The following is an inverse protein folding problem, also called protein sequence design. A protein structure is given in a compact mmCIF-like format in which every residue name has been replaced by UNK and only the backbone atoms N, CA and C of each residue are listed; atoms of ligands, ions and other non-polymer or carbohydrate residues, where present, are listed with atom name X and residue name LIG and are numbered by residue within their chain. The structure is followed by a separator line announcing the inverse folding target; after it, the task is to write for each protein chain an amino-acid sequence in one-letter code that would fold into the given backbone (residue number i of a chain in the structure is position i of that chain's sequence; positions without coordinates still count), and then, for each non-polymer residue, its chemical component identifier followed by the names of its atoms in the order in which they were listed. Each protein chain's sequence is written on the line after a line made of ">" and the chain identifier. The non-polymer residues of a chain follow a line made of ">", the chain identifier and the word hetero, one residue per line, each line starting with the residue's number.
data_IF_897354408019
#
_entry.id   IF_897354408019
#
_cell.length_a   1.000
_cell.length_b   1.000
_cell.length_c   1.000
_cell.angle_alpha   90.00
_cell.angle_beta   90.00
_cell.angle_gamma   90.00
#
_symmetry.space_group_name_H-M   'P 1'
#
loop_
_entity.id
_entity.type
_entity.pdbx_description
1 polymer ?
#
# COMPACT_ATOMS: atom_id res chain seq x y z
N UNK A 1 -9.88 -14.05 95.07
CA UNK A 1 -9.48 -15.16 94.23
C UNK A 1 -9.99 -14.00 92.98
N UNK A 2 -9.15 -13.83 92.48
CA UNK A 2 -9.33 -12.60 91.06
C UNK A 2 -9.39 -13.66 90.06
N UNK A 3 -9.98 -13.29 88.55
CA UNK A 3 -10.07 -14.21 87.87
C UNK A 3 -9.75 -13.26 86.48
N UNK A 4 -8.92 -13.82 85.59
CA UNK A 4 -8.57 -12.73 84.52
C UNK A 4 -9.01 -13.28 83.36
N UNK A 5 -9.55 -12.73 82.28
CA UNK A 5 -10.39 -12.64 81.27
C UNK A 5 -9.62 -12.61 80.42
N UNK A 6 -8.21 -13.36 79.73
CA UNK A 6 -7.62 -13.30 78.54
C UNK A 6 -8.51 -12.97 76.99
N UNK A 7 -8.76 -11.80 76.68
CA UNK A 7 -9.89 -11.89 75.30
C UNK A 7 -8.96 -12.15 74.34
N UNK A 8 -9.06 -12.62 73.47
CA UNK A 8 -8.49 -13.46 72.24
C UNK A 8 -8.55 -12.64 71.14
N UNK A 9 -7.90 -11.24 70.64
CA UNK A 9 -8.10 -10.40 69.38
C UNK A 9 -7.49 -11.34 68.26
N UNK A 10 -8.70 -11.69 67.81
CA UNK A 10 -8.66 -12.17 65.89
C UNK A 10 -8.39 -10.75 65.32
N UNK A 11 -7.40 -11.19 64.43
CA UNK A 11 -6.44 -10.36 63.38
C UNK A 11 -7.16 -10.86 61.99
N UNK A 12 -8.22 -10.30 61.57
CA UNK A 12 -8.64 -10.37 60.14
C UNK A 12 -8.32 -10.15 59.01
N UNK A 13 -7.10 -11.11 58.31
CA UNK A 13 -6.07 -9.99 57.23
C UNK A 13 -7.55 -10.30 56.03
N UNK A 14 -7.72 -8.60 55.52
CA UNK A 14 -8.46 -8.74 54.20
C UNK A 14 -7.30 -8.60 53.19
N UNK A 15 -7.25 -9.61 52.67
CA UNK A 15 -6.72 -9.35 51.09
C UNK A 15 -7.32 -8.73 50.05
N UNK A 16 -6.85 -7.97 50.02
CA UNK A 16 -7.02 -6.70 48.85
C UNK A 16 -6.65 -8.04 47.83
N UNK A 17 -7.09 -9.01 46.86
CA UNK A 17 -6.89 -9.05 45.35
C UNK A 17 -7.49 -7.39 44.62
N UNK A 18 -6.14 -6.78 44.36
CA UNK A 18 -5.85 -6.48 43.02
C UNK A 18 -6.40 -6.61 42.09
N UNK A 19 -7.40 -6.00 41.25
CA UNK A 19 -7.63 -6.70 40.13
C UNK A 19 -6.62 -5.96 39.26
N UNK A 20 -6.01 -6.03 38.97
CA UNK A 20 -4.95 -5.45 37.49
C UNK A 20 -6.15 -5.28 36.59
N UNK A 21 -6.26 -4.61 36.30
CA UNK A 21 -7.15 -4.10 34.81
C UNK A 21 -5.55 -5.01 33.82
N UNK A 22 -6.04 -5.79 33.29
CA UNK A 22 -5.19 -6.43 32.32
C UNK A 22 -5.74 -5.36 31.10
N UNK A 23 -4.12 -4.64 30.47
CA UNK A 23 -4.15 -3.28 29.47
C UNK A 23 -4.73 -4.57 28.09
N UNK A 24 -5.32 -3.38 27.48
CA UNK A 24 -5.61 -3.67 26.76
C UNK A 24 -4.49 -4.50 25.30
N UNK A 25 -4.35 -5.72 24.85
CA UNK A 25 -2.95 -5.52 24.08
C UNK A 25 -3.46 -4.83 22.52
N UNK A 26 -2.10 -3.97 22.18
CA UNK A 26 -1.77 -3.56 21.23
C UNK A 26 -1.07 -3.96 20.17
N UNK A 27 -1.92 -3.69 18.81
CA UNK A 27 -1.26 -4.34 17.58
C UNK A 27 -0.89 -3.09 16.99
N UNK A 28 0.76 -2.76 16.23
CA UNK A 28 0.83 -1.70 15.71
C UNK A 28 1.16 -2.31 14.11
N UNK A 29 0.79 -1.32 13.09
CA UNK A 29 0.62 -1.21 11.75
C UNK A 29 1.21 -0.60 11.34
N UNK A 30 2.52 -0.77 10.72
CA UNK A 30 3.20 0.32 9.95
C UNK A 30 2.52 0.54 8.08
N UNK A 31 2.15 1.66 8.03
CA UNK A 31 1.35 1.30 6.30
C UNK A 31 2.07 3.03 5.96
N UNK A 32 1.50 2.92 4.33
CA UNK A 32 1.49 4.23 3.95
C UNK A 32 0.33 5.50 4.33
N UNK A 33 0.62 6.68 4.31
CA UNK A 33 0.10 7.82 4.51
C UNK A 33 -1.60 7.27 4.03
N UNK A 34 -2.19 7.33 2.96
CA UNK A 34 -3.00 7.64 1.87
C UNK A 34 -4.21 5.87 3.07
N UNK A 35 -3.74 5.46 3.49
CA UNK A 35 -4.01 4.15 3.77
C UNK A 35 -4.65 4.71 5.45
N UNK A 36 -4.28 5.80 5.70
CA UNK A 36 -4.55 6.10 7.20
C UNK A 36 -5.74 7.44 7.58
N UNK A 37 -5.58 8.00 6.53
CA UNK A 37 -6.37 8.90 6.17
C UNK A 37 -8.10 8.79 6.65
N UNK A 38 -8.97 9.39 6.75
CA UNK A 38 -10.08 9.33 7.50
C UNK A 38 -11.14 8.94 6.21
N UNK A 39 -10.47 9.28 4.74
CA UNK A 39 -11.05 8.66 3.67
C UNK A 39 -10.43 7.41 3.37
N UNK A 40 -9.53 6.65 3.49
CA UNK A 40 -8.99 5.66 3.47
C UNK A 40 -8.97 4.19 4.10
N UNK A 41 -8.73 3.34 3.86
CA UNK A 41 -9.45 1.86 4.32
C UNK A 41 -9.04 1.84 5.78
N UNK A 42 -8.05 2.57 6.66
CA UNK A 42 -7.80 2.61 7.98
C UNK A 42 -8.77 1.97 9.10
N UNK A 43 -9.72 3.27 9.39
CA UNK A 43 -10.03 3.54 10.42
C UNK A 43 -11.60 2.48 10.12
N UNK A 44 -11.85 1.85 8.77
CA UNK A 44 -13.03 0.82 8.53
C UNK A 44 -12.23 -0.46 9.02
N UNK A 45 -11.67 -0.63 8.97
CA UNK A 45 -10.33 -2.10 9.13
C UNK A 45 -10.15 -1.99 10.65
N UNK A 46 -9.40 -0.97 10.68
CA UNK A 46 -9.56 -0.94 12.23
C UNK A 46 -10.98 -1.37 13.26
N UNK A 47 -12.10 -0.69 13.00
CA UNK A 47 -13.31 -0.66 13.56
C UNK A 47 -13.69 -2.21 13.72
N UNK A 48 -13.80 -2.83 12.10
CA UNK A 48 -14.01 -4.23 12.14
C UNK A 48 -13.19 -5.15 12.70
N UNK A 49 -11.69 -5.05 12.88
CA UNK A 49 -10.91 -6.15 13.63
C UNK A 49 -11.06 -6.01 15.09
N UNK A 50 -11.06 -4.54 15.64
CA UNK A 50 -11.04 -4.43 17.26
C UNK A 50 -12.37 -4.97 17.41
N UNK A 51 -13.59 -5.07 16.63
CA UNK A 51 -15.01 -5.57 17.14
C UNK A 51 -14.57 -7.39 17.65
N UNK A 52 -13.75 -7.72 16.84
CA UNK A 52 -13.02 -9.40 16.89
C UNK A 52 -12.13 -9.56 17.61
N UNK A 53 -10.72 -8.77 17.57
CA UNK A 53 -9.88 -9.21 18.69
C UNK A 53 -9.58 -8.59 20.43
N UNK A 54 -10.92 -7.70 20.63
CA UNK A 54 -11.11 -7.23 21.92
C UNK A 54 -9.18 -6.58 21.85
N UNK A 55 -9.04 -5.90 21.53
CA UNK A 55 -7.46 -5.26 21.27
C UNK A 55 -7.68 -3.99 20.73
N UNK A 56 -6.20 -3.58 20.80
CA UNK A 56 -6.19 -1.76 19.77
C UNK A 56 -5.41 -2.28 18.74
N UNK A 57 -6.34 -1.88 17.64
CA UNK A 57 -5.33 -1.73 16.89
C UNK A 57 -4.49 -0.30 16.35
N UNK A 58 -3.71 0.00 15.94
CA UNK A 58 -2.91 0.88 16.08
C UNK A 58 -1.99 1.34 14.56
N UNK A 59 -2.61 2.17 13.00
CA UNK A 59 -1.88 2.34 12.06
C UNK A 59 -1.31 3.85 12.23
N UNK A 60 0.10 3.68 11.55
CA UNK A 60 1.16 4.60 11.28
C UNK A 60 1.74 4.99 10.42
N UNK A 61 1.07 5.70 9.72
CA UNK A 61 1.63 6.54 8.10
C UNK A 61 3.72 6.53 8.28
N UNK A 62 3.86 6.10 7.09
CA UNK A 62 5.84 6.19 6.81
C UNK A 62 5.44 6.78 5.69
N UNK A 63 4.80 7.37 4.81
CA UNK A 63 4.60 8.02 3.25
C UNK A 63 4.32 6.91 2.20
N UNK A 64 5.10 6.78 1.47
CA UNK A 64 4.61 5.46 0.50
C UNK A 64 5.64 4.21 0.79
N UNK A 65 5.36 3.50 -0.10
CA UNK A 65 5.81 1.75 0.16
C UNK A 65 7.49 2.07 0.30
N UNK A 66 7.71 2.44 -0.44
CA UNK A 66 9.68 3.13 -0.82
C UNK A 66 9.89 3.53 0.20
N UNK A 67 9.05 4.64 1.00
CA UNK A 67 9.71 5.69 2.42
C UNK A 67 9.28 4.01 3.28
N UNK A 68 8.16 3.61 3.59
CA UNK A 68 7.78 2.55 4.38
C UNK A 68 9.01 1.53 4.67
N UNK A 69 9.65 0.86 3.71
CA UNK A 69 10.72 -0.19 3.66
C UNK A 69 11.61 0.76 4.18
N UNK A 70 12.26 2.24 3.59
CA UNK A 70 13.54 2.91 4.00
C UNK A 70 13.66 3.41 5.78
N UNK A 71 12.21 3.45 6.09
CA UNK A 71 12.32 3.28 7.91
C UNK A 71 12.18 2.40 8.34
N UNK A 72 11.96 0.98 7.84
CA UNK A 72 12.12 -0.03 8.55
C UNK A 72 13.28 -0.22 8.00
N UNK A 73 14.01 -0.51 7.16
CA UNK A 73 15.47 -0.94 7.07
C UNK A 73 16.37 0.14 8.19
N UNK A 74 15.74 1.51 8.91
CA UNK A 74 16.53 2.05 9.84
C UNK A 74 16.16 1.98 11.35
N UNK A 75 15.05 1.03 11.91
CA UNK A 75 14.54 0.51 12.57
C UNK A 75 15.31 -0.70 12.81
N UNK A 76 15.06 -1.18 12.25
CA UNK A 76 15.49 -3.03 12.17
C UNK A 76 14.62 -4.16 12.66
N UNK A 77 15.53 -4.07 13.93
CA UNK A 77 14.68 -5.41 14.64
C UNK A 77 14.61 -4.40 16.12
N UNK A 78 14.60 -3.03 15.75
CA UNK A 78 13.86 -2.24 17.00
C UNK A 78 12.51 -1.58 16.42
N UNK A 79 11.76 -1.89 15.54
CA UNK A 79 10.23 -1.67 15.30
C UNK A 79 9.68 -2.07 16.22
N UNK A 80 8.50 -1.05 16.46
CA UNK A 80 7.52 -1.85 17.44
C UNK A 80 6.35 -2.22 16.51
N UNK A 81 6.46 -2.31 15.20
CA UNK A 81 5.54 -2.69 13.90
C UNK A 81 5.31 -4.58 14.39
N UNK A 82 3.99 -4.55 14.78
CA UNK A 82 3.67 -6.29 14.45
C UNK A 82 3.74 -6.30 13.10
N UNK A 83 3.02 -5.52 12.32
CA UNK A 83 2.85 -6.03 10.74
C UNK A 83 3.42 -4.54 10.04
N UNK A 84 3.45 -4.75 8.62
CA UNK A 84 3.98 -3.71 7.66
C UNK A 84 2.67 -4.16 6.71
N UNK A 85 2.26 -3.01 6.23
CA UNK A 85 0.93 -3.41 4.98
C UNK A 85 1.21 -2.31 4.15
N UNK A 86 1.64 -2.33 2.95
CA UNK A 86 1.80 -1.50 1.95
C UNK A 86 2.67 -1.01 0.96
N UNK A 87 3.40 -2.72 1.56
CA UNK A 87 4.68 -2.63 0.38
C UNK A 87 4.38 -3.44 -0.78
N UNK A 88 4.84 -3.29 -1.77
CA UNK A 88 4.70 -4.32 -3.21
C UNK A 88 5.50 -4.76 -3.76
N UNK A 89 5.20 -5.58 -4.84
CA UNK A 89 6.19 -6.72 -5.59
C UNK A 89 7.25 -6.52 -5.96
N UNK A 90 7.76 -4.92 -6.23
CA UNK A 90 8.78 -4.03 -6.24
C UNK A 90 10.10 -4.28 -5.29
N UNK A 91 9.43 -4.37 -4.10
CA UNK A 91 9.57 -4.15 -3.14
C UNK A 91 10.43 -4.83 -2.30
N UNK A 92 9.09 -6.27 -2.87
CA UNK A 92 9.73 -7.67 -1.51
C UNK A 92 11.02 -8.30 -1.88
N UNK A 93 11.63 -7.97 -2.37
CA UNK A 93 12.93 -9.07 -2.80
C UNK A 93 13.96 -8.26 -1.55
N UNK A 94 13.63 -6.56 -1.19
CA UNK A 94 14.78 -5.85 -0.82
C UNK A 94 14.05 -6.26 0.64
N UNK A 95 12.46 -6.04 0.85
CA UNK A 95 11.87 -6.45 2.17
C UNK A 95 12.67 -7.88 3.01
N UNK A 96 12.31 -8.94 1.87
CA UNK A 96 13.35 -10.25 2.28
C UNK A 96 14.36 -10.15 2.90
N UNK A 97 15.46 -9.41 2.15
CA UNK A 97 17.07 -9.15 2.46
C UNK A 97 16.98 -8.63 3.93
N UNK A 98 15.96 -8.10 4.54
CA UNK A 98 16.24 -7.36 5.49
C UNK A 98 15.98 -8.38 7.39
N UNK A 99 15.40 -9.42 6.34
CA UNK A 99 15.38 -10.48 7.52
C UNK A 99 14.60 -10.43 8.91
N UNK A 100 13.76 -9.35 8.54
CA UNK A 100 12.23 -8.65 9.47
C UNK A 100 11.70 -9.42 9.47
N UNK A 101 10.84 -10.10 8.34
CA UNK A 101 9.66 -10.83 8.10
C UNK A 101 9.42 -12.04 8.35
N UNK A 102 8.33 -12.87 8.96
CA UNK A 102 7.75 -13.95 9.08
C UNK A 102 7.07 -14.41 8.29
N UNK A 103 6.68 -15.95 8.28
CA UNK A 103 5.62 -16.52 7.59
C UNK A 103 4.14 -16.09 8.01
N UNK A 104 3.70 -15.95 6.93
CA UNK A 104 2.60 -15.35 7.46
C UNK A 104 1.18 -16.16 7.47
N UNK A 105 1.13 -17.65 6.88
CA UNK A 105 0.15 -18.26 7.03
C UNK A 105 -0.79 -18.74 6.99
N UNK A 106 -1.28 -18.71 6.19
CA UNK A 106 -2.89 -18.01 5.66
C UNK A 106 -2.40 -18.43 4.33
N UNK A 107 -3.54 -19.08 4.07
CA UNK A 107 -4.08 -19.55 2.83
C UNK A 107 -5.46 -19.35 2.12
N UNK A 108 -5.44 -19.34 1.09
CA UNK A 108 -6.62 -18.44 0.73
C UNK A 108 -6.69 -18.30 -0.88
N UNK A 109 -7.84 -18.39 -1.65
CA UNK A 109 -7.63 -17.99 -3.19
C UNK A 109 -7.31 -17.00 -3.76
N UNK A 110 -6.43 -16.88 -4.01
CA UNK A 110 -6.14 -15.21 -4.68
C UNK A 110 -6.78 -15.11 -5.96
N UNK A 111 -7.70 -13.89 -6.31
CA UNK A 111 -7.82 -13.49 -8.03
C UNK A 111 -7.28 -12.65 -8.42
N UNK A 112 -5.73 -12.77 -8.17
CA UNK A 112 -4.73 -12.07 -8.54
C UNK A 112 -4.27 -12.51 -10.39
N UNK A 113 -4.36 -11.34 -11.20
CA UNK A 113 -3.93 -11.42 -12.42
C UNK A 113 -2.45 -12.74 -12.63
N UNK A 114 -1.88 -12.25 -11.92
CA UNK A 114 -0.54 -13.57 -12.16
C UNK A 114 -0.75 -14.75 -10.56
N UNK A 115 -0.05 -15.80 -10.67
CA UNK A 115 -0.22 -16.72 -9.83
C UNK A 115 0.98 -15.69 -8.54
N UNK A 116 -0.07 -16.37 -6.90
CA UNK A 116 0.99 -15.83 -5.90
C UNK A 116 1.42 -17.01 -5.01
N UNK A 117 2.49 -17.65 -4.79
CA UNK A 117 3.12 -18.36 -4.15
C UNK A 117 3.80 -18.10 -2.79
N UNK A 118 4.08 -16.49 -2.56
CA UNK A 118 4.65 -16.10 -1.40
C UNK A 118 4.26 -16.76 -0.19
N UNK A 119 4.79 -17.26 0.92
CA UNK A 119 4.55 -17.41 2.19
C UNK A 119 5.25 -16.59 3.50
N UNK A 120 5.45 -15.56 3.21
CA UNK A 120 6.05 -14.09 3.86
C UNK A 120 5.18 -12.93 3.33
N UNK A 121 5.44 -12.62 2.09
CA UNK A 121 4.32 -11.22 1.62
C UNK A 121 2.82 -12.24 1.18
N UNK A 122 1.71 -11.14 2.03
CA UNK A 122 0.32 -11.76 1.88
C UNK A 122 -0.15 -10.80 0.86
N UNK A 123 -0.49 -10.66 -0.32
CA UNK A 123 -1.66 -10.21 -1.24
C UNK A 123 -2.99 -9.19 -0.38
N UNK A 124 -3.05 -8.28 -0.47
CA UNK A 124 -4.30 -7.60 -0.20
C UNK A 124 -5.19 -6.66 -1.20
N UNK A 125 -4.43 -6.16 -2.03
CA UNK A 125 -5.20 -5.60 -3.03
C UNK A 125 -4.42 -5.63 -4.72
N UNK A 126 -4.44 -5.08 -5.71
CA UNK A 126 -3.97 -4.61 -6.53
C UNK A 126 -4.64 -4.53 -8.13
N UNK A 127 -3.83 -3.00 -8.35
CA UNK A 127 -4.30 -2.38 -9.69
C UNK A 127 -3.23 -2.88 -10.96
N UNK A 128 -3.26 -1.87 -12.05
CA UNK A 128 -2.59 -1.44 -13.14
C UNK A 128 -2.65 -0.14 -13.06
N UNK A 129 -0.80 0.22 -12.65
CA UNK A 129 -0.47 2.04 -12.99
C UNK A 129 -0.66 1.88 -14.49
N UNK A 130 -1.49 3.44 -14.25
CA UNK A 130 -1.97 4.31 -15.68
C UNK A 130 -2.04 5.94 -15.46
N UNK A 131 -1.58 6.51 -16.36
CA UNK A 131 -2.29 7.71 -15.89
C UNK A 131 -3.56 8.33 -16.00
N UNK A 132 -4.04 9.25 -15.18
CA UNK A 132 -5.67 9.61 -15.01
C UNK A 132 -5.66 10.78 -15.54
N UNK A 133 -7.01 10.81 -16.33
CA UNK A 133 -6.91 12.37 -16.95
C UNK A 133 -8.38 12.62 -17.21
N UNK A 134 -8.30 13.85 -17.49
CA UNK A 134 -10.04 14.29 -17.67
C UNK A 134 -10.35 13.65 -19.49
N UNK A 135 -11.68 13.15 -19.20
CA UNK A 135 -12.66 12.78 -20.57
C UNK A 135 -11.83 12.98 -22.12
N UNK A 136 -11.98 14.77 -21.62
CA UNK A 136 -11.81 15.30 -23.19
C UNK A 136 -10.15 15.96 -23.24
N UNK A 137 -8.92 15.26 -21.93
CA UNK A 137 -7.49 15.07 -22.63
C UNK A 137 -7.78 14.26 -23.71
N UNK A 138 -7.19 14.03 -24.90
CA UNK A 138 -6.63 13.14 -25.47
C UNK A 138 -5.68 12.37 -25.54
N UNK A 139 -6.41 10.77 -25.22
CA UNK A 139 -5.75 9.82 -24.56
C UNK A 139 -4.10 9.79 -25.53
N UNK A 140 -2.87 9.16 -24.95
CA UNK A 140 -1.80 8.70 -25.31
C UNK A 140 -1.95 7.32 -24.69
N UNK A 141 -1.43 6.71 -25.96
CA UNK A 141 -1.12 4.78 -25.57
C UNK A 141 0.11 4.09 -25.60
N UNK A 142 0.94 5.23 -25.45
CA UNK A 142 2.62 5.12 -25.17
C UNK A 142 3.07 6.10 -24.50
N UNK A 143 4.09 5.67 -24.12
CA UNK A 143 5.45 6.52 -23.34
C UNK A 143 6.20 7.61 -24.54
N UNK A 144 6.00 6.77 -25.79
CA UNK A 144 6.48 7.96 -26.85
C UNK A 144 5.96 8.54 -27.08
N UNK A 145 4.77 8.39 -27.42
CA UNK A 145 3.56 9.34 -27.32
C UNK A 145 3.17 10.67 -26.63
N UNK A 146 3.42 10.02 -25.11
CA UNK A 146 3.76 11.02 -24.25
C UNK A 146 4.60 11.90 -24.03
N UNK A 147 5.91 11.47 -25.20
CA UNK A 147 7.12 12.46 -24.47
C UNK A 147 6.50 13.52 -25.79
N UNK A 148 6.21 13.05 -26.81
CA UNK A 148 6.04 13.37 -28.62
C UNK A 148 4.41 15.10 -28.42
N UNK A 149 4.02 14.71 -27.22
CA UNK A 149 2.80 15.54 -26.92
C UNK A 149 2.99 16.56 -26.06
N UNK A 150 2.64 17.86 -25.93
CA UNK A 150 2.65 18.96 -25.54
C UNK A 150 1.59 18.44 -24.08
N UNK A 151 1.42 17.58 -23.18
CA UNK A 151 0.72 17.16 -22.30
C UNK A 151 1.69 16.95 -20.98
N UNK A 152 1.24 17.61 -19.89
CA UNK A 152 1.95 17.97 -18.73
C UNK A 152 1.33 17.11 -17.64
N UNK A 153 1.81 16.31 -17.04
CA UNK A 153 1.87 15.72 -16.16
C UNK A 153 2.63 16.00 -15.31
N UNK A 154 2.01 14.55 -13.68
CA UNK A 154 2.67 14.82 -12.50
C UNK A 154 3.08 13.16 -12.06
N UNK A 155 3.96 13.03 -11.66
CA UNK A 155 4.81 12.22 -11.35
C UNK A 155 4.93 11.93 -9.72
N UNK A 156 5.18 10.61 -9.06
CA UNK A 156 5.38 10.71 -7.91
C UNK A 156 7.34 10.22 -8.29
N UNK A 157 7.94 10.41 -7.34
CA UNK A 157 9.30 10.12 -6.75
C UNK A 157 9.48 8.30 -6.47
N UNK A 158 10.66 8.00 -7.37
CA UNK A 158 10.84 6.50 -7.31
C UNK A 158 11.46 6.02 -5.82
N UNK A 159 11.77 7.05 -5.06
CA UNK A 159 12.33 6.64 -4.06
C UNK A 159 11.90 6.65 -2.73
N UNK A 160 10.55 7.30 -2.75
CA UNK A 160 9.54 7.42 -1.76
C UNK A 160 8.54 6.52 -2.19
N UNK A 161 7.84 6.84 -3.24
CA UNK A 161 6.23 6.46 -3.64
C UNK A 161 6.55 5.08 -4.18
N UNK A 162 5.53 4.08 -3.92
CA UNK A 162 4.98 3.09 -4.76
C UNK A 162 4.60 3.42 -6.07
N UNK A 163 3.82 3.97 -6.60
CA UNK A 163 3.42 4.11 -8.25
C UNK A 163 4.70 4.89 -8.48
N UNK A 164 5.44 5.77 -8.09
CA UNK A 164 6.76 6.21 -8.30
C UNK A 164 7.75 4.92 -9.09
N UNK A 165 7.96 4.51 -8.21
CA UNK A 165 8.89 3.15 -8.34
C UNK A 165 8.17 1.71 -9.11
N UNK A 166 6.94 1.73 -9.42
CA UNK A 166 6.04 1.18 -10.33
C UNK A 166 6.35 1.46 -11.88
N UNK A 167 6.31 3.35 -12.34
CA UNK A 167 6.89 3.70 -13.31
C UNK A 167 8.17 3.47 -13.79
N UNK A 168 9.04 3.60 -12.72
CA UNK A 168 10.38 3.39 -13.62
C UNK A 168 10.28 2.03 -13.59
N UNK A 169 9.70 0.81 -13.03
CA UNK A 169 9.54 -0.69 -13.45
C UNK A 169 8.72 -0.35 -15.00
N UNK A 170 7.95 -0.03 -14.81
CA UNK A 170 7.55 0.43 -16.72
C UNK A 170 7.98 0.81 -17.68
N UNK A 171 8.39 1.78 -17.26
CA UNK A 171 9.51 2.42 -18.46
C UNK A 171 10.41 1.42 -18.57
N UNK A 172 10.87 0.70 -17.99
CA UNK A 172 11.95 -0.35 -17.98
C UNK A 172 11.82 -1.67 -18.89
N UNK A 173 10.46 -2.09 -18.31
CA UNK A 173 10.30 -2.99 -18.98
C UNK A 173 9.66 -2.52 -20.07
N UNK A 174 9.10 -1.68 -20.54
CA UNK A 174 9.08 -1.80 -22.30
C UNK A 174 9.89 -1.09 -23.34
N UNK A 175 10.66 -0.28 -21.97
CA UNK A 175 11.77 0.27 -23.10
C UNK A 175 13.26 -0.22 -23.11
N UNK A 176 13.82 -0.79 -21.97
CA UNK A 176 14.96 -1.60 -21.50
C UNK A 176 15.75 -0.59 -21.67
N UNK A 177 16.78 -0.45 -22.27
CA UNK A 177 18.42 0.08 -22.44
C UNK A 177 17.37 1.60 -22.62
N UNK A 178 16.82 1.74 -23.80
CA UNK A 178 16.06 2.98 -23.92
C UNK A 178 15.59 3.94 -22.74
N UNK A 179 15.43 3.38 -22.05
CA UNK A 179 14.52 4.15 -20.82
C UNK A 179 15.20 4.82 -20.16
N UNK A 180 16.42 5.27 -20.21
CA UNK A 180 17.03 6.72 -19.71
C UNK A 180 17.08 7.54 -21.25
N UNK A 181 16.95 7.19 -22.20
CA UNK A 181 16.63 8.35 -23.18
C UNK A 181 14.94 8.87 -23.36
N UNK A 182 14.10 8.29 -23.08
CA UNK A 182 12.67 8.16 -22.76
C UNK A 182 12.53 9.17 -21.67
N UNK A 183 13.53 9.02 -20.69
CA UNK A 183 13.07 9.77 -19.03
C UNK A 183 13.72 11.21 -19.66
N UNK A 184 14.74 11.22 -20.51
CA UNK A 184 15.10 12.82 -21.05
C UNK A 184 14.16 13.14 -21.85
N UNK A 185 13.30 12.56 -23.18
CA UNK A 185 12.08 12.77 -24.07
C UNK A 185 10.74 13.53 -23.05
N UNK A 186 10.80 12.62 -22.14
CA UNK A 186 9.54 13.23 -20.87
C UNK A 186 9.62 14.32 -20.43
N UNK A 187 11.16 15.01 -20.02
CA UNK A 187 11.30 15.88 -19.19
C UNK A 187 10.80 17.48 -18.65
N UNK A 188 10.41 17.36 -20.11
CA UNK A 188 9.22 18.47 -20.48
C UNK A 188 8.04 18.85 -20.28
N UNK A 189 7.38 17.38 -19.92
CA UNK A 189 6.13 16.74 -19.79
C UNK A 189 5.86 16.74 -18.47
N UNK A 190 6.99 16.65 -17.76
CA UNK A 190 7.02 16.58 -16.36
C UNK A 190 6.87 17.66 -15.48
N UNK A 191 5.07 18.18 -15.05
CA UNK A 191 5.37 19.42 -14.72
C UNK A 191 6.06 19.46 -12.84
N UNK A 192 6.09 18.72 -12.47
CA UNK A 192 6.40 18.15 -10.44
C UNK A 192 6.88 16.80 -10.24
N UNK A 193 7.75 16.31 -9.62
CA UNK A 193 7.94 15.06 -8.78
C UNK A 193 7.62 15.38 -6.80
N UNK A 194 6.72 14.74 -6.80
CA UNK A 194 5.82 14.33 -5.75
C UNK A 194 6.57 13.66 -4.77
N UNK A 195 6.67 13.97 -3.89
CA UNK A 195 7.27 12.60 -2.38
C UNK A 195 6.73 11.52 -2.55
N UNK A 196 4.96 11.67 -2.62
CA UNK A 196 3.83 10.19 -2.33
C UNK A 196 2.66 10.86 -3.54
N UNK A 197 1.66 10.23 -3.31
CA UNK A 197 0.85 9.93 -4.49
C UNK A 197 -0.53 10.88 -4.32
N UNK A 198 -0.64 11.17 -2.99
CA UNK A 198 -1.71 12.07 -2.26
C UNK A 198 -1.52 13.82 -2.85
N UNK A 199 -0.42 13.82 -2.86
CA UNK A 199 0.19 15.27 -3.52
C UNK A 199 -0.01 15.25 -4.84
N UNK A 200 0.48 14.22 -5.58
CA UNK A 200 0.38 14.38 -6.98
C UNK A 200 -0.84 14.11 -6.87
N UNK A 201 -2.04 13.70 -6.86
CA UNK A 201 -3.03 13.53 -7.41
C UNK A 201 -4.04 14.62 -6.68
N UNK A 202 -3.67 15.30 -5.72
CA UNK A 202 -4.37 16.74 -5.44
C UNK A 202 -3.95 17.76 -6.54
N UNK A 203 -2.16 17.60 -7.20
CA UNK A 203 -2.07 18.67 -7.98
C UNK A 203 -2.89 18.60 -9.22
N UNK A 204 -2.82 17.41 -9.46
CA UNK A 204 -4.03 16.99 -11.05
C UNK A 204 -5.31 17.17 -10.50
N UNK A 205 -6.19 16.75 -9.61
CA UNK A 205 -7.43 17.83 -9.08
C UNK A 205 -7.47 19.20 -8.94
N UNK A 206 -6.27 20.23 -9.19
CA UNK A 206 -6.45 21.57 -8.80
C UNK A 206 -6.31 22.28 -10.28
N UNK A 207 -5.80 21.23 -10.94
CA UNK A 207 -5.48 21.25 -12.57
C UNK A 207 -4.02 21.79 -12.86
N UNK A 208 -3.26 21.71 -12.11
CA UNK A 208 -2.09 22.22 -12.53
C UNK A 208 -1.03 21.03 -13.35
N UNK A 209 -1.97 19.91 -14.02
CA UNK A 209 -1.62 18.98 -15.00
C UNK A 209 -2.96 18.34 -15.58
N UNK A 210 -2.58 17.75 -16.76
CA UNK A 210 -3.18 17.48 -17.80
C UNK A 210 -3.90 16.24 -17.47
N UNK A 211 -2.64 15.48 -16.75
CA UNK A 211 -3.20 13.83 -16.13
C UNK A 211 -1.95 13.65 -15.03
N UNK A 212 -2.06 12.86 -14.12
CA UNK A 212 -1.55 12.33 -12.81
C UNK A 212 -1.33 10.53 -13.12
N UNK A 213 -0.20 10.21 -12.73
CA UNK A 213 0.25 8.89 -12.10
C UNK A 213 -0.41 8.43 -11.15
N UNK A 214 -1.21 7.14 -11.84
CA UNK A 214 -2.00 6.38 -10.36
C UNK A 214 -2.33 5.04 -11.37
N UNK A 215 -4.09 4.79 -11.56
CA UNK A 215 -4.54 3.31 -11.69
C UNK A 215 -5.36 3.51 -11.88
N UNK A 216 -5.50 2.36 -12.74
CA UNK A 216 -6.66 2.07 -13.92
C UNK A 216 -7.64 2.24 -12.71
N UNK A 217 -7.99 1.83 -12.05
CA UNK A 217 -8.90 1.69 -10.73
C UNK A 217 -9.41 3.66 -10.00
N UNK A 218 -8.25 4.35 -10.04
CA UNK A 218 -8.98 5.60 -9.60
C UNK A 218 -10.23 6.54 -10.23
N UNK A 219 -10.59 5.90 -11.31
CA UNK A 219 -11.70 6.90 -11.76
C UNK A 219 -13.18 6.31 -11.11
N UNK A 220 -12.76 4.89 -10.43
CA UNK A 220 -14.35 4.72 -9.70
C UNK A 220 -14.66 5.63 -8.10
N UNK A 221 -13.08 6.45 -7.69
CA UNK A 221 -13.42 7.26 -6.52
C UNK A 221 -14.38 8.01 -7.29
N UNK A 222 -13.98 8.95 -8.41
CA UNK A 222 -14.61 9.92 -8.52
C UNK A 222 -16.32 9.93 -9.41
N UNK A 223 -16.31 8.51 -9.95
CA UNK A 223 -17.54 7.84 -10.70
C UNK A 223 -18.67 7.63 -9.10
N UNK A 224 -18.08 6.90 -8.38
CA UNK A 224 -18.66 6.06 -7.08
C UNK A 224 -19.00 7.29 -5.58
N UNK A 225 -18.05 7.96 -5.66
CA UNK A 225 -17.86 8.77 -4.19
C UNK A 225 -18.57 9.99 -4.46
N UNK A 226 -18.13 10.75 -5.50
CA UNK A 226 -18.61 12.06 -5.92
C UNK A 226 -19.37 12.33 -7.32
N UNK A 227 -20.20 11.19 -7.62
CA UNK A 227 -21.02 11.08 -9.02
C UNK A 227 -20.43 11.95 -10.38
N UNK A 228 -19.47 11.96 -10.12
CA UNK A 228 -18.26 12.47 -11.39
C UNK A 228 -17.90 11.41 -12.52
N UNK A 229 -18.43 11.44 -13.44
CA UNK A 229 -17.83 10.49 -14.61
C UNK A 229 -16.64 11.51 -15.58
N UNK A 230 -16.15 12.22 -15.18
CA UNK A 230 -15.21 12.91 -15.95
C UNK A 230 -13.92 12.60 -15.67
N UNK A 231 -13.62 11.38 -15.57
CA UNK A 231 -11.86 10.78 -15.19
C UNK A 231 -12.05 9.41 -15.58
N UNK A 232 -10.75 9.92 -16.30
CA UNK A 232 -10.86 8.09 -17.15
C UNK A 232 -9.22 7.90 -16.91
N UNK A 233 -8.37 6.36 -17.45
CA UNK A 233 -6.94 6.22 -17.17
C UNK A 233 -6.72 5.42 -18.63
N UNK A 234 -5.83 5.76 -18.89
CA UNK A 234 -5.38 5.46 -20.51
C UNK A 234 -4.36 3.77 -19.91
N UNK A 235 -5.23 3.08 -21.13
CA UNK A 235 -4.06 1.47 -21.66
C UNK A 235 -3.40 2.12 -22.42
N UNK A 236 -1.95 1.41 -22.01
CA UNK A 236 -1.28 1.92 -23.32
C UNK A 236 -1.46 -0.16 -23.89
N UNK A 237 -0.72 0.50 -25.63
CA UNK A 237 -0.84 -0.46 -26.39
C UNK A 237 0.13 -1.83 -26.38
N UNK A 238 1.42 -1.30 -25.12
CA UNK A 238 2.52 -2.26 -24.76
C UNK A 238 2.22 -3.10 -23.72
N UNK A 239 1.13 -2.51 -23.14
CA UNK A 239 0.26 -3.19 -21.29
C UNK A 239 0.76 -2.12 -20.29
N UNK A 240 -0.47 -2.11 -19.38
CA UNK A 240 0.52 -1.69 -18.33
C UNK A 240 1.15 -2.70 -17.26
N UNK A 241 1.71 -1.52 -16.39
CA UNK A 241 2.36 -2.20 -15.31
C UNK A 241 1.28 -3.07 -13.77
N UNK A 242 1.47 -3.99 -13.69
CA UNK A 242 0.90 -4.31 -12.30
C UNK A 242 1.33 -4.12 -10.95
N UNK A 243 0.96 -3.76 -10.21
CA UNK A 243 1.19 -3.62 -8.54
C UNK A 243 0.46 -3.99 -7.84
N UNK A 244 1.06 -5.40 -7.25
CA UNK A 244 0.43 -6.10 -6.14
C UNK A 244 0.66 -5.54 -4.84
N UNK A 245 -0.16 -4.79 -3.83
CA UNK A 245 0.25 -4.32 -2.65
C UNK A 245 -0.23 -5.71 -1.57
N UNK A 246 1.17 -5.88 -0.46
CA UNK A 246 1.53 -7.38 0.15
C UNK A 246 1.61 -6.36 1.88
N UNK A 247 0.98 -7.40 2.62
CA UNK A 247 1.44 -7.33 4.05
C UNK A 247 1.94 -8.25 4.50
N UNK A 248 2.80 -8.08 5.92
CA UNK A 248 3.92 -9.15 6.35
C UNK A 248 4.00 -9.03 7.86
N UNK A 249 4.28 -9.90 8.24
CA UNK A 249 4.02 -9.85 9.00
C UNK A 249 5.79 -10.25 10.02
N UNK A 250 5.83 -9.00 11.18
CA UNK A 250 7.34 -8.82 11.69
C UNK A 250 7.47 -10.03 12.34
N UNK A 251 8.66 -10.35 12.02
CA UNK A 251 9.39 -11.78 13.23
C UNK A 251 9.43 -11.89 14.45
N UNK A 252 9.98 -10.71 15.15
CA UNK A 252 9.90 -10.38 16.13
C UNK A 252 9.30 -9.89 17.17
N UNK A 253 7.79 -9.39 17.07
CA UNK A 253 6.86 -8.49 17.15
C UNK A 253 6.80 -9.84 18.94
N UNK A 254 5.85 -8.82 19.81
CA UNK A 254 5.39 -9.22 21.22
C UNK A 254 4.71 -9.58 21.16
N UNK A 255 3.69 -9.27 19.97
CA UNK A 255 2.02 -9.77 19.51
C UNK A 255 1.82 -10.36 18.73
N UNK A 256 2.65 -11.52 18.82
CA UNK A 256 2.84 -12.87 17.18
C UNK A 256 1.27 -12.94 17.23
N UNK A 257 0.75 -13.57 18.59
CA UNK A 257 -0.96 -13.95 18.26
C UNK A 257 -2.25 -13.36 17.75
N UNK A 258 -1.47 -11.49 17.69
CA UNK A 258 -2.82 -10.79 17.73
C UNK A 258 -2.20 -10.11 15.87
N UNK A 259 -0.98 -10.59 15.42
CA UNK A 259 -0.29 -10.29 14.17
C UNK A 259 -0.76 -11.76 13.39
N UNK A 260 -0.72 -12.90 13.43
CA UNK A 260 -1.51 -13.92 13.13
C UNK A 260 -2.93 -13.77 13.06
N UNK A 261 -3.80 -13.51 13.96
CA UNK A 261 -4.99 -13.22 13.73
C UNK A 261 -5.28 -11.81 12.49
N UNK A 262 -4.43 -10.86 12.73
CA UNK A 262 -4.59 -9.77 11.79
C UNK A 262 -4.16 -10.60 10.14
N UNK A 263 -3.13 -11.06 10.12
CA UNK A 263 -2.64 -11.56 8.83
C UNK A 263 -4.42 -12.37 8.21
N UNK A 264 -4.96 -13.28 8.92
CA UNK A 264 -5.96 -14.03 8.69
C UNK A 264 -6.84 -13.11 8.31
N UNK A 265 -7.42 -11.66 9.29
CA UNK A 265 -8.49 -11.07 8.77
C UNK A 265 -7.86 -10.52 7.54
N UNK A 266 -6.94 -9.81 7.23
CA UNK A 266 -6.51 -9.33 5.53
C UNK A 266 -7.02 -10.57 4.58
N UNK A 267 -7.62 -11.72 5.04
CA UNK A 267 -7.44 -12.69 3.92
C UNK A 267 -9.45 -13.05 4.13
N UNK A 268 -10.16 -12.26 4.98
CA UNK A 268 -11.14 -12.21 5.31
C UNK A 268 -12.14 -11.29 4.68
N UNK A 269 -13.85 -11.56 3.84
CA UNK A 269 -14.51 -10.41 3.87
C UNK A 269 -14.33 -9.46 4.38
N UNK A 270 -14.18 -8.98 5.93
CA UNK A 270 -14.45 -7.54 6.71
C UNK A 270 -13.17 -7.02 6.32
N UNK A 271 -12.09 -7.28 5.72
CA UNK A 271 -11.00 -6.74 5.22
C UNK A 271 -11.24 -6.49 4.20
N UNK A 272 -11.62 -7.49 3.07
CA UNK A 272 -11.64 -7.05 1.47
C UNK A 272 -12.95 -6.47 0.95
N UNK A 273 -13.85 -6.24 1.65
CA UNK A 273 -14.90 -5.66 0.66
C UNK A 273 -14.59 -4.00 1.41
N UNK A 274 -13.74 -3.70 2.19
CA UNK A 274 -12.99 -2.51 2.46
C UNK A 274 -12.42 -1.62 1.13
N UNK A 275 -11.81 -2.45 0.56
CA UNK A 275 -10.65 -1.93 -0.08
C UNK A 275 -11.06 -1.28 -1.81
N UNK A 276 -12.37 -2.00 -2.10
CA UNK A 276 -12.61 -1.41 -3.39
C UNK A 276 -13.70 0.47 -3.33
N UNK A 277 -14.05 0.58 -2.22
CA UNK A 277 -14.71 1.52 -1.84
C UNK A 277 -13.97 2.81 -1.43
N UNK A 278 -12.75 2.14 -0.32
CA UNK A 278 -12.20 3.26 0.19
C UNK A 278 -10.28 3.14 -0.49
N UNK A 279 -9.67 2.11 -0.87
CA UNK A 279 -8.76 2.14 -1.30
C UNK A 279 -8.42 1.82 -2.73
N UNK A 280 -9.89 2.16 -3.40
CA UNK A 280 -10.20 1.93 -4.73
C UNK A 280 -9.19 1.41 -5.72
N UNK A 281 -8.92 0.37 -5.61
CA UNK A 281 -8.08 -1.28 -5.73
C UNK A 281 -8.87 -2.10 -5.75
N UNK A 282 -8.50 -3.42 -6.86
CA UNK A 282 -9.02 -4.49 -6.84
C UNK A 282 -8.92 -5.42 -5.84
N UNK A 283 -9.50 -6.11 -5.32
CA UNK A 283 -9.22 -6.77 -3.59
C UNK A 283 -8.38 -8.06 -4.13
N UNK A 284 -7.44 -8.85 -3.38
CA UNK A 284 -6.62 -9.66 -3.57
C UNK A 284 -7.53 -10.95 -3.48
N UNK A 285 -8.67 -10.76 -2.92
CA UNK A 285 -9.76 -12.03 -2.83
C UNK A 285 -11.32 -12.10 -3.04
N UNK A 286 -11.78 -12.71 -4.29
CA UNK A 286 -12.91 -12.68 -4.47
C UNK A 286 -13.68 -11.97 -3.71
N UNK A 287 -14.53 -10.68 -4.22
CA UNK A 287 -15.47 -9.93 -3.53
C UNK A 287 -16.44 -9.33 -4.29
N UNK A 288 -17.38 -8.84 -3.76
CA UNK A 288 -18.61 -8.22 -4.84
C UNK A 288 -17.78 -6.98 -5.40
N UNK A 289 -17.49 -6.30 -6.50
CA UNK A 289 -17.18 -5.21 -6.65
C UNK A 289 -18.34 -3.74 -6.73
N UNK A 290 -18.33 -2.59 -6.06
CA UNK A 290 -19.13 -1.50 -6.43
C UNK A 290 -19.72 -1.67 -7.77
N UNK A 291 -20.68 -0.85 -8.26
CA UNK A 291 -21.08 -0.64 -9.58
C UNK A 291 -20.27 0.40 -10.11
N UNK A 292 -20.17 0.24 -11.66
CA UNK A 292 -19.50 1.07 -11.73
C UNK A 292 -17.65 1.10 -11.84
N UNK A 293 -17.11 -0.18 -11.24
CA UNK A 293 -15.86 -1.29 -11.36
C UNK A 293 -15.95 -1.98 -12.96
N UNK A 294 -16.85 -1.96 -13.39
CA UNK A 294 -17.06 -2.70 -14.55
C UNK A 294 -17.21 -1.87 -15.90
N UNK A 295 -16.76 -0.46 -15.67
CA UNK A 295 -16.65 0.64 -16.56
C UNK A 295 -15.62 1.20 -16.86
N UNK A 296 -14.40 0.81 -15.67
CA UNK A 296 -12.92 1.04 -15.51
C UNK A 296 -11.97 0.62 -16.87
N UNK A 297 -10.86 1.14 -16.91
CA UNK A 297 -9.69 0.97 -18.07
C UNK A 297 -9.50 -0.56 -17.67
N UNK A 298 -9.42 -1.98 -18.60
CA UNK A 298 -8.82 -2.60 -18.69
C UNK A 298 -7.91 -2.86 -19.67
N UNK A 299 -6.71 -2.89 -19.14
CA UNK A 299 -5.26 -3.42 -19.93
C UNK A 299 -5.34 -4.33 -20.51
N UNK A 300 -5.20 -4.41 -22.17
CA UNK A 300 -5.03 -5.74 -22.86
C UNK A 300 -4.06 -6.66 -22.27
N UNK A 301 -2.72 -5.86 -21.55
CA UNK A 301 -1.79 -7.19 -21.75
C UNK A 301 -1.27 -5.83 -19.93
N UNK A 302 -1.01 -7.15 -19.04
CA UNK A 302 -0.07 -6.90 -17.79
C UNK A 302 0.86 -7.15 -18.13
N UNK A 303 2.14 -5.83 -17.57
CA UNK A 303 3.55 -6.65 -17.24
C UNK A 303 3.80 -5.88 -15.78
N UNK A 304 4.58 -7.02 -15.28
CA UNK A 304 5.13 -7.33 -13.99
C UNK A 304 6.91 -7.87 -13.76
N UNK A 305 8.00 -7.15 -13.16
CA UNK A 305 9.20 -7.91 -13.36
C UNK A 305 9.00 -8.37 -11.94
N UNK A 306 9.96 -9.79 -11.51
CA UNK A 306 9.97 -10.43 -10.78
C UNK A 306 10.43 -9.51 -10.09
N UNK A 307 10.02 -9.66 -7.87
CA UNK A 307 10.63 -8.96 -7.65
C UNK A 307 12.20 -9.20 -7.17
N UNK A 308 12.96 -9.91 -7.66
CA UNK A 308 14.58 -10.48 -8.10
C UNK A 308 14.99 -9.56 -8.94
N UNK A 309 14.18 -9.24 -10.07
CA UNK A 309 15.00 -8.76 -11.50
C UNK A 309 14.34 -7.01 -10.65
N UNK A 310 13.48 -6.47 -10.40
CA UNK A 310 13.10 -5.40 -9.60
C UNK A 310 14.39 -4.89 -8.85
N UNK A 311 14.51 -5.51 -7.87
CA UNK A 311 15.68 -5.41 -6.94
C UNK A 311 17.17 -5.48 -8.15
N UNK A 312 17.10 -6.04 -8.45
CA UNK A 312 18.32 -5.96 -9.37
C UNK A 312 18.75 -4.42 -10.48
N UNK A 313 17.10 -4.70 -11.21
CA UNK A 313 17.56 -2.89 -11.60
C UNK A 313 17.24 -1.85 -11.03
N UNK A 314 16.93 -1.57 -9.85
CA UNK A 314 16.31 -0.54 -9.25
C UNK A 314 17.22 0.63 -9.00
N UNK A 315 18.46 0.27 -8.27
CA UNK A 315 19.45 1.81 -8.34
C UNK A 315 19.78 2.44 -9.51
N UNK A 316 20.13 1.32 -10.18
CA UNK A 316 20.45 1.91 -11.96
C UNK A 316 19.45 2.79 -12.62
N UNK A 317 18.08 2.26 -12.48
CA UNK A 317 17.32 3.27 -13.43
C UNK A 317 17.21 4.70 -12.49
N UNK A 318 16.92 4.33 -11.03
CA UNK A 318 16.92 5.63 -10.42
C UNK A 318 18.22 6.21 -10.33
N UNK A 319 19.16 6.30 -10.91
CA UNK A 319 20.45 6.77 -10.96
C UNK A 319 20.21 7.53 -12.37
N UNK A 320 19.40 6.63 -13.25
CA UNK A 320 19.72 6.98 -15.04
C UNK A 320 18.08 8.11 -14.78
N UNK A 321 17.19 8.11 -13.89
CA UNK A 321 16.07 8.76 -14.31
C UNK A 321 16.45 9.91 -13.40
N UNK A 322 16.95 10.05 -12.56
CA UNK A 322 17.71 11.22 -11.61
C UNK A 322 18.64 12.08 -12.88
N UNK A 323 19.24 11.33 -13.37
CA UNK A 323 20.28 12.20 -14.26
C UNK A 323 19.29 12.67 -15.33
N UNK A 324 18.24 11.75 -15.88
CA UNK A 324 17.91 12.56 -16.65
C UNK A 324 16.90 13.83 -16.60
N UNK A 325 16.28 13.98 -15.24
CA UNK A 325 15.59 14.97 -14.74
C UNK A 325 16.16 15.91 -14.31
N UNK A 326 17.41 15.84 -14.09
CA UNK A 326 18.51 16.61 -13.72
C UNK A 326 18.87 18.17 -15.14
N UNK A 327 18.33 17.69 -15.92
CA UNK A 327 19.21 18.17 -17.13
C UNK A 327 18.38 19.65 -17.60
#
# INVERSE_FOLDING_TARGET
>A
MKIELLGLASVGAILCASTGLAQTPTLNVLTYDSFTSEWGPGPAIETAFEAECACDLVFTGAGDGAALLARLQLEGMRTDAGIVLGLDTNLTAAARDTGLFAPHGVTSDFTLPVAWDDDTFLPFDWGYLAFVAQKDTPPVTSFRALADSDLKIVIQDPRSSTPGLGLLMWVHAVHGDEAAQLWTDLADNIVTVTPGWTEAYNLFLAGEADAVLSYTTSPAYHLIAEDDDTKTSWAFDAGNYLQVEVAAKVANTDQTGLADRFMAFIASPAFQDVIPETNWMYPAIPTTLPAGFDTLTVPAKGMLLSSQEAADVRDGLVEAWRTALSQ
#
